data_IF_006643853344
#
_entry.id   IF_006643853344
#
_cell.length_a   1.000
_cell.length_b   1.000
_cell.length_c   1.000
_cell.angle_alpha   90.00
_cell.angle_beta   90.00
_cell.angle_gamma   90.00
#
_symmetry.space_group_name_H-M   'P 1'
#
loop_
_entity.id
_entity.type
_entity.pdbx_description
1 polymer ?
#
# COMPACT_ATOMS: atom_id res chain seq x y z
N UNK A 1 -31.45 5.89 13.85
CA UNK A 1 -31.06 4.83 12.79
C UNK A 1 -29.48 4.48 12.88
N UNK A 2 -29.21 3.34 13.37
CA UNK A 2 -27.99 2.57 14.40
C UNK A 2 -26.80 2.90 13.24
N UNK A 3 -25.93 3.84 14.09
CA UNK A 3 -24.84 3.67 13.67
C UNK A 3 -24.31 2.44 13.55
N UNK A 4 -23.97 1.32 12.93
CA UNK A 4 -23.29 0.12 13.26
C UNK A 4 -21.76 0.63 13.05
N UNK A 5 -21.12 0.77 14.22
CA UNK A 5 -19.73 1.09 14.43
C UNK A 5 -19.00 -0.28 14.96
N UNK A 6 -18.62 -1.08 13.65
CA UNK A 6 -17.91 -2.07 13.15
C UNK A 6 -16.54 -1.59 13.86
N UNK A 7 -16.31 -2.02 14.95
CA UNK A 7 -15.16 -1.77 15.75
C UNK A 7 -14.13 -2.13 14.77
N UNK A 8 -13.52 -1.67 13.94
CA UNK A 8 -12.90 -2.07 13.05
C UNK A 8 -11.26 -2.17 14.08
N UNK A 9 -10.86 -3.68 14.33
CA UNK A 9 -9.28 -3.70 15.03
C UNK A 9 -8.53 -2.93 13.97
N UNK A 10 -7.84 -1.83 14.56
CA UNK A 10 -6.80 -1.38 13.25
C UNK A 10 -5.75 -2.52 13.46
N UNK A 11 -5.38 -3.22 12.06
CA UNK A 11 -3.83 -3.65 12.44
C UNK A 11 -2.70 -2.81 12.40
N UNK A 12 -1.55 -3.80 12.57
CA UNK A 12 -0.26 -3.07 12.23
C UNK A 12 0.05 -2.43 11.06
N UNK A 13 -0.58 -3.23 9.87
CA UNK A 13 -0.64 -3.07 8.38
C UNK A 13 -1.05 -1.51 7.92
N UNK A 14 -2.11 -1.78 8.71
CA UNK A 14 -3.64 -0.69 7.98
C UNK A 14 -2.92 0.75 8.58
N UNK A 15 -2.16 0.57 10.47
CA UNK A 15 -1.55 1.82 10.61
C UNK A 15 -0.16 2.54 10.04
N UNK A 16 0.48 1.34 8.76
CA UNK A 16 1.53 1.40 8.30
C UNK A 16 0.95 2.15 6.64
N UNK A 17 -0.08 1.49 6.28
CA UNK A 17 -0.40 1.95 4.73
C UNK A 17 -1.13 3.66 5.38
N UNK A 18 -1.64 3.77 6.41
CA UNK A 18 -1.68 5.45 6.56
C UNK A 18 -1.00 6.11 6.63
N UNK A 19 0.88 5.54 7.28
CA UNK A 19 1.76 6.42 7.53
C UNK A 19 2.00 6.78 6.00
N UNK A 20 1.95 5.47 5.44
CA UNK A 20 3.06 6.00 3.95
C UNK A 20 2.14 6.15 3.13
N UNK A 21 0.58 6.95 3.16
CA UNK A 21 -0.10 8.13 2.52
C UNK A 21 0.24 8.87 3.08
N UNK A 22 0.57 9.06 4.70
CA UNK A 22 0.71 10.58 4.95
C UNK A 22 1.45 11.15 4.92
N UNK A 23 2.78 10.56 4.36
CA UNK A 23 3.85 10.64 4.37
C UNK A 23 4.39 11.30 2.60
N UNK A 24 3.59 10.69 2.23
CA UNK A 24 3.78 10.91 0.31
C UNK A 24 2.43 11.98 0.14
N UNK A 25 2.15 12.70 0.55
CA UNK A 25 0.87 13.41 0.28
C UNK A 25 1.22 14.39 -0.11
N UNK A 26 2.61 15.30 0.26
CA UNK A 26 2.91 16.09 -0.23
C UNK A 26 3.44 16.24 -1.62
N UNK A 27 4.49 15.12 -1.60
CA UNK A 27 4.99 14.86 -3.11
C UNK A 27 3.74 13.79 -4.33
N UNK A 28 2.61 13.45 -3.52
CA UNK A 28 1.60 13.94 -4.54
C UNK A 28 1.31 14.81 -5.21
N UNK A 29 1.03 15.89 -4.17
CA UNK A 29 0.54 17.20 -4.89
C UNK A 29 1.68 18.00 -5.65
N UNK A 30 3.33 17.60 -4.99
CA UNK A 30 4.33 18.18 -6.27
C UNK A 30 4.56 17.60 -7.31
N UNK A 31 4.26 16.33 -7.83
CA UNK A 31 3.94 15.48 -8.72
C UNK A 31 2.99 16.06 -9.64
N UNK A 32 1.67 15.99 -9.03
CA UNK A 32 0.45 16.10 -9.78
C UNK A 32 0.66 18.28 -10.11
N UNK A 33 1.32 19.20 -9.46
CA UNK A 33 1.67 20.09 -10.04
C UNK A 33 2.60 20.11 -11.31
N UNK A 34 3.37 19.84 -11.11
CA UNK A 34 4.97 20.13 -12.01
C UNK A 34 4.18 19.45 -12.97
N UNK A 35 3.30 17.79 -13.30
CA UNK A 35 3.47 17.72 -14.33
C UNK A 35 2.09 17.66 -15.10
N UNK A 36 1.02 18.20 -14.04
CA UNK A 36 -0.32 18.52 -14.15
C UNK A 36 -0.89 17.03 -14.67
N UNK A 37 -0.66 16.18 -14.26
CA UNK A 37 -1.44 14.89 -14.37
C UNK A 37 -1.95 13.97 -13.37
N UNK A 38 -2.70 13.60 -12.82
CA UNK A 38 -3.55 12.80 -11.72
C UNK A 38 -2.67 11.91 -11.34
N UNK A 39 -2.07 11.93 -10.11
CA UNK A 39 -1.21 11.42 -9.58
C UNK A 39 -1.62 10.78 -8.31
N UNK A 40 -1.67 9.42 -7.71
CA UNK A 40 -2.31 8.33 -6.86
C UNK A 40 -1.06 7.97 -5.87
N UNK A 41 -0.61 8.44 -4.96
CA UNK A 41 0.15 7.12 -4.01
C UNK A 41 -0.52 5.89 -4.06
N UNK A 42 -0.60 5.16 -3.90
CA UNK A 42 -0.14 3.61 -3.77
C UNK A 42 0.77 3.06 -2.89
N UNK A 43 0.54 2.67 -1.74
CA UNK A 43 0.79 2.07 -0.40
C UNK A 43 0.95 0.25 -0.49
N UNK A 44 2.46 -0.21 -0.67
CA UNK A 44 2.63 -1.83 -0.86
C UNK A 44 3.43 -1.74 0.26
N UNK A 45 2.54 -2.84 1.39
CA UNK A 45 2.97 -3.36 2.85
C UNK A 45 3.41 -4.79 2.62
N UNK A 46 4.51 -4.81 2.89
CA UNK A 46 4.47 -6.35 2.85
C UNK A 46 5.43 -6.33 4.48
N UNK A 47 4.97 -7.43 4.82
CA UNK A 47 5.73 -7.59 6.77
C UNK A 47 6.78 -8.81 5.93
N UNK A 48 7.95 -8.93 7.11
CA UNK A 48 9.33 -9.56 7.04
C UNK A 48 8.80 -11.03 6.80
N UNK A 49 7.56 -11.99 7.24
CA UNK A 49 7.05 -12.60 7.24
C UNK A 49 5.93 -13.15 6.16
N UNK A 50 6.07 -12.06 5.51
CA UNK A 50 5.21 -11.84 3.51
C UNK A 50 3.58 -11.34 4.04
N UNK A 51 3.26 -11.02 5.44
CA UNK A 51 2.19 -10.55 5.66
C UNK A 51 1.31 -9.20 4.59
N UNK A 52 0.72 -9.46 3.88
CA UNK A 52 0.35 -8.03 2.87
C UNK A 52 -1.26 -7.63 3.54
N UNK A 53 -1.29 -6.36 3.06
CA UNK A 53 -2.22 -5.36 3.98
C UNK A 53 -3.79 -6.15 3.00
N UNK A 54 -4.99 -5.87 3.71
CA UNK A 54 -6.13 -6.79 3.02
C UNK A 54 -6.87 -5.67 2.02
N UNK A 55 -6.23 -4.64 1.71
CA UNK A 55 -6.57 -3.85 0.88
C UNK A 55 -5.45 -3.38 -0.25
N UNK A 56 -4.54 -4.04 -0.51
CA UNK A 56 -3.46 -4.29 -1.33
C UNK A 56 -4.04 -4.26 -3.24
N UNK A 57 -4.97 -5.50 -3.07
CA UNK A 57 -5.62 -5.68 -4.35
C UNK A 57 -6.01 -4.33 -4.87
N UNK A 58 -6.74 -3.78 -4.00
CA UNK A 58 -7.54 -2.38 -4.68
C UNK A 58 -6.49 -1.41 -5.04
N UNK A 59 -5.31 -1.24 -5.03
CA UNK A 59 -4.11 -0.79 -5.18
C UNK A 59 -3.67 -1.06 -6.34
N UNK A 60 -3.26 -2.38 -6.49
CA UNK A 60 -2.64 -2.95 -7.31
C UNK A 60 -3.54 -2.56 -8.77
N UNK A 61 -4.88 -2.94 -8.96
CA UNK A 61 -5.71 -2.41 -9.77
C UNK A 61 -5.84 -1.28 -10.44
N UNK A 62 -5.03 -0.25 -9.77
CA UNK A 62 -5.02 1.09 -9.86
C UNK A 62 -3.62 1.58 -10.81
N UNK A 63 -2.67 0.46 -10.86
CA UNK A 63 -1.54 0.91 -11.29
C UNK A 63 -1.39 -0.04 -12.53
N UNK A 64 -0.90 0.65 -13.54
CA UNK A 64 -0.65 -0.24 -15.29
C UNK A 64 0.01 -1.41 -15.52
N UNK A 65 -0.31 -2.84 -15.47
CA UNK A 65 0.93 -3.56 -15.61
C UNK A 65 -0.34 -4.80 -15.01
N UNK A 66 0.56 -6.10 -15.67
CA UNK A 66 0.06 -7.13 -14.52
C UNK A 66 0.64 -7.78 -13.73
N UNK A 67 1.10 -6.94 -12.50
CA UNK A 67 1.30 -7.03 -11.21
C UNK A 67 0.84 -8.04 -10.73
N UNK A 68 0.95 -9.13 -10.21
CA UNK A 68 0.14 -10.43 -9.13
C UNK A 68 0.66 -9.86 -7.63
N UNK A 69 0.26 -9.82 -6.77
CA UNK A 69 0.49 -9.60 -5.97
C UNK A 69 0.91 -10.74 -4.91
N UNK A 70 1.20 -11.92 -5.16
CA UNK A 70 1.90 -13.15 -5.05
C UNK A 70 3.00 -12.97 -5.59
N UNK A 71 3.38 -12.04 -6.58
CA UNK A 71 5.08 -12.23 -7.04
C UNK A 71 5.41 -10.66 -6.55
N UNK A 72 4.73 -10.15 -5.80
CA UNK A 72 5.09 -8.81 -5.07
C UNK A 72 5.40 -9.08 -3.96
N UNK A 73 4.89 -10.14 -3.25
CA UNK A 73 5.38 -10.51 -1.78
C UNK A 73 6.54 -12.22 -1.99
N UNK A 74 6.13 -12.44 -3.14
CA UNK A 74 7.60 -13.51 -3.33
C UNK A 74 8.77 -12.94 -4.01
N UNK A 75 8.90 -11.86 -4.47
CA UNK A 75 10.71 -10.89 -4.52
C UNK A 75 10.56 -10.33 -3.14
N UNK A 76 9.90 -9.67 -2.42
CA UNK A 76 10.17 -8.84 -1.06
C UNK A 76 10.75 -10.22 -0.16
N UNK A 77 10.38 -11.16 -0.18
CA UNK A 77 10.43 -12.39 0.53
C UNK A 77 11.97 -13.15 0.36
N UNK A 78 12.18 -13.40 -1.00
CA UNK A 78 12.95 -13.37 -1.28
C UNK A 78 14.67 -12.35 -1.32
N UNK A 79 14.42 -11.21 -1.24
CA UNK A 79 15.34 -10.18 -1.25
C UNK A 79 15.47 -9.77 0.13
N UNK A 80 14.16 -10.04 1.15
CA UNK A 80 14.85 -10.52 2.41
C UNK A 80 15.53 -11.82 3.43
N UNK A 81 15.37 -12.46 2.23
CA UNK A 81 15.93 -13.96 3.21
C UNK A 81 17.64 -13.89 2.02
N UNK A 82 17.89 -12.65 1.12
CA UNK A 82 19.20 -12.70 1.01
C UNK A 82 19.61 -11.76 1.66
N UNK A 83 19.44 -11.15 2.31
CA UNK A 83 19.49 -10.28 3.54
C UNK A 83 20.29 -11.10 4.96
N UNK A 84 19.82 -11.93 5.35
CA UNK A 84 20.58 -12.98 6.72
C UNK A 84 20.86 -14.22 5.82
#
# INVERSE_FOLDING_TARGET
MCLNKHNKKVDNVSLKEMEKLSKYKDLEIEVTRMWSLKTETIPIIVGALGRIGKYSDKYITKTPGLISMYNIQKIALLGTAHIL
#
